data_IF_929059506713
#
_entry.id   IF_929059506713
#
_cell.length_a   1.000
_cell.length_b   1.000
_cell.length_c   1.000
_cell.angle_alpha   90.00
_cell.angle_beta   90.00
_cell.angle_gamma   90.00
#
_symmetry.space_group_name_H-M   'P 1'
#
loop_
_entity.id
_entity.type
_entity.pdbx_description
1 polymer ?
#
# COMPACT_ATOMS: atom_id res chain seq x y z
N UNK A 1 -21.94 -14.62 -8.06
CA UNK A 1 -21.10 -13.97 -7.23
C UNK A 1 -21.31 -12.89 -6.97
N UNK A 2 -21.38 -11.52 -5.95
CA UNK A 2 -21.96 -10.42 -5.84
C UNK A 2 -20.78 -9.92 -5.63
N UNK A 3 -20.69 -8.86 -6.72
CA UNK A 3 -19.70 -7.98 -7.15
C UNK A 3 -19.39 -6.87 -5.78
N UNK A 4 -18.67 -6.57 -5.33
CA UNK A 4 -18.04 -5.85 -4.51
C UNK A 4 -18.17 -4.52 -4.99
N UNK A 5 -19.52 -3.77 -4.38
CA UNK A 5 -19.83 -2.25 -4.61
C UNK A 5 -18.68 -1.44 -3.48
N UNK A 6 -17.58 -2.13 -2.74
CA UNK A 6 -16.88 -1.59 -1.83
C UNK A 6 -16.03 -0.19 -2.75
N UNK A 7 -15.96 0.65 -2.48
CA UNK A 7 -15.10 1.91 -3.25
C UNK A 7 -13.82 2.17 -2.39
N UNK A 8 -14.63 2.30 -1.14
CA UNK A 8 -13.26 2.46 -0.07
C UNK A 8 -13.52 1.31 1.23
N UNK A 9 -12.38 1.88 1.61
CA UNK A 9 -11.87 0.64 2.98
C UNK A 9 -10.61 1.51 3.35
N UNK A 10 -11.16 1.68 4.79
CA UNK A 10 -10.11 2.37 5.64
C UNK A 10 -10.32 1.31 7.13
N UNK A 11 -9.14 0.90 7.32
CA UNK A 11 -8.55 -0.20 8.66
C UNK A 11 -7.48 0.56 9.14
N UNK A 12 -7.37 1.58 9.05
CA UNK A 12 -6.16 2.54 9.67
C UNK A 12 -6.38 2.31 11.34
N UNK A 13 -5.32 2.35 12.03
CA UNK A 13 -5.26 2.00 13.59
C UNK A 13 -5.41 0.31 13.68
N UNK A 14 -4.98 -0.49 12.78
CA UNK A 14 -5.37 -1.61 13.35
C UNK A 14 -4.25 -2.32 13.33
N UNK A 15 -3.88 -3.26 13.85
CA UNK A 15 -2.73 -4.47 13.89
C UNK A 15 -2.60 -5.50 12.73
N UNK A 16 -2.94 -4.95 11.25
CA UNK A 16 -3.35 -5.87 10.36
C UNK A 16 -1.76 -6.67 10.05
N UNK A 17 -0.37 -5.73 10.42
CA UNK A 17 0.34 -6.20 9.70
C UNK A 17 0.98 -6.60 8.38
N UNK A 18 2.10 -7.03 7.82
CA UNK A 18 2.39 -7.98 6.36
C UNK A 18 1.57 -8.61 6.44
N UNK A 19 0.95 -10.03 7.08
CA UNK A 19 -0.22 -10.83 6.96
C UNK A 19 -1.20 -10.20 6.38
N UNK A 20 -2.20 -9.37 7.34
CA UNK A 20 -2.86 -8.63 6.66
C UNK A 20 -2.87 -8.35 5.28
N UNK A 21 -2.09 -6.92 5.20
CA UNK A 21 -1.59 -6.92 4.04
C UNK A 21 -1.83 -7.90 2.63
N UNK A 22 -0.99 -8.97 2.83
CA UNK A 22 -1.03 -9.92 1.85
C UNK A 22 -2.56 -10.35 1.43
N UNK A 23 -3.11 -10.70 2.33
CA UNK A 23 -4.67 -11.03 2.29
C UNK A 23 -5.41 -10.05 1.54
N UNK A 24 -5.25 -8.98 2.01
CA UNK A 24 -5.49 -7.13 1.40
C UNK A 24 -5.39 -7.79 -0.43
N UNK A 25 -4.13 -7.41 -0.37
CA UNK A 25 -3.53 -7.49 -1.73
C UNK A 25 -4.19 -8.56 -2.69
N UNK A 26 -3.89 -10.12 -2.24
CA UNK A 26 -4.82 -11.24 -3.09
C UNK A 26 -6.41 -10.73 -3.23
N UNK A 27 -7.44 -9.83 -2.31
CA UNK A 27 -8.49 -9.08 -2.58
C UNK A 27 -8.57 -8.28 -3.58
N UNK A 28 -7.60 -7.30 -3.90
CA UNK A 28 -6.86 -6.04 -4.83
C UNK A 28 -6.74 -6.45 -5.73
N UNK A 29 -5.43 -7.98 -6.27
CA UNK A 29 -6.08 -8.52 -6.94
C UNK A 29 -6.64 -9.26 -8.32
N UNK A 30 -7.99 -9.21 -7.46
CA UNK A 30 -9.29 -9.66 -8.10
C UNK A 30 -9.64 -8.64 -9.08
N UNK A 31 -9.88 -9.19 -10.50
CA UNK A 31 -10.66 -7.96 -11.69
C UNK A 31 -11.97 -7.61 -11.30
N UNK A 32 -12.57 -8.18 -10.50
CA UNK A 32 -14.15 -7.71 -10.21
C UNK A 32 -13.54 -6.59 -8.67
N UNK A 33 -12.41 -6.58 -8.18
CA UNK A 33 -12.08 -5.53 -7.10
C UNK A 33 -12.87 -4.22 -7.64
N UNK A 34 -13.21 -3.36 -7.11
CA UNK A 34 -14.07 -2.05 -7.27
C UNK A 34 -13.42 -0.94 -6.08
N UNK A 35 -12.43 -1.29 -5.23
CA UNK A 35 -11.97 -0.23 -4.46
C UNK A 35 -11.19 0.72 -5.39
N UNK A 36 -11.49 1.70 -4.57
CA UNK A 36 -10.40 2.66 -5.13
C UNK A 36 -9.89 3.93 -4.30
N UNK A 37 -10.17 3.52 -2.72
CA UNK A 37 -9.84 3.92 -1.80
C UNK A 37 -9.24 2.89 -1.11
N UNK A 38 -8.15 3.02 -0.29
CA UNK A 38 -7.21 1.72 0.81
C UNK A 38 -6.48 3.01 1.97
N UNK A 39 -7.09 2.72 2.84
CA UNK A 39 -6.31 3.30 3.99
C UNK A 39 -6.02 2.59 4.76
N UNK A 40 -4.98 2.21 5.18
CA UNK A 40 -3.87 1.39 5.96
C UNK A 40 -2.99 1.98 7.11
N UNK A 41 -3.30 3.60 7.39
CA UNK A 41 -2.56 3.71 8.51
C UNK A 41 -2.44 3.68 9.71
N UNK A 42 -1.46 3.82 10.33
CA UNK A 42 -1.14 2.94 11.99
C UNK A 42 -1.13 1.42 11.51
N UNK A 43 -0.46 0.36 11.00
CA UNK A 43 -0.97 -0.96 10.46
C UNK A 43 -0.23 -1.68 10.60
N UNK A 44 0.72 -0.86 11.21
CA UNK A 44 2.08 -2.00 11.69
C UNK A 44 2.74 -3.08 10.30
N UNK A 45 2.65 -2.29 9.01
CA UNK A 45 2.92 -2.72 7.71
C UNK A 45 4.34 -2.40 7.97
N UNK A 46 5.29 -2.96 6.90
CA UNK A 46 6.60 -3.22 6.85
C UNK A 46 6.64 -2.93 5.03
N UNK A 47 8.05 -3.38 4.90
CA UNK A 47 8.86 -3.64 3.43
C UNK A 47 8.19 -4.82 2.83
N UNK A 48 7.81 -6.05 3.55
CA UNK A 48 7.31 -7.26 3.02
C UNK A 48 5.93 -6.57 2.94
N UNK A 49 4.85 -5.93 3.32
CA UNK A 49 3.41 -5.71 3.37
C UNK A 49 3.39 -4.78 2.04
N UNK A 50 4.17 -3.98 1.73
CA UNK A 50 4.82 -3.31 0.44
C UNK A 50 4.96 -3.80 -0.70
N UNK A 51 5.70 -4.96 -0.73
CA UNK A 51 5.88 -5.98 -1.90
C UNK A 51 4.57 -6.76 -2.68
N UNK A 52 3.70 -6.96 -1.41
CA UNK A 52 2.66 -7.53 -1.98
C UNK A 52 1.82 -6.47 -1.92
N UNK A 53 1.57 -5.48 -1.18
CA UNK A 53 0.81 -4.16 -2.51
C UNK A 53 1.47 -3.99 -3.95
N UNK A 54 2.46 -3.63 -3.89
CA UNK A 54 3.26 -3.27 -5.41
C UNK A 54 2.56 -4.77 -6.52
N UNK A 55 2.78 -5.68 -5.42
CA UNK A 55 2.21 -7.14 -6.67
C UNK A 55 1.42 -6.65 -7.21
N UNK A 56 0.06 -6.06 -6.27
CA UNK A 56 -1.11 -6.34 -6.71
C UNK A 56 -1.33 -5.26 -7.42
N UNK A 57 -1.16 -4.09 -7.16
CA UNK A 57 -1.18 -2.98 -8.26
C UNK A 57 -0.83 -3.16 -9.40
N UNK A 58 0.23 -4.05 -9.45
CA UNK A 58 0.91 -3.81 -10.81
C UNK A 58 0.20 -5.46 -11.55
N UNK A 59 -0.79 -6.28 -10.90
CA UNK A 59 -1.47 -7.39 -11.47
C UNK A 59 -3.06 -6.87 -11.77
N UNK A 60 -3.40 -6.65 -13.34
CA UNK A 60 -4.47 -6.37 -13.88
C UNK A 60 -4.72 -4.55 -13.47
N UNK A 61 -5.30 -3.55 -14.19
CA UNK A 61 -5.85 -2.51 -14.01
C UNK A 61 -6.60 -2.23 -12.66
N UNK A 62 -5.90 -2.20 -11.59
CA UNK A 62 -6.70 -2.03 -10.21
C UNK A 62 -7.62 -0.78 -10.48
N UNK A 63 -9.01 -0.79 -9.41
CA UNK A 63 -9.30 0.23 -10.16
C UNK A 63 -9.10 1.60 -8.47
N UNK A 64 -7.99 1.04 -7.90
CA UNK A 64 -7.31 1.80 -7.07
C UNK A 64 -6.78 3.18 -7.21
N UNK A 65 -7.32 3.85 -6.78
CA UNK A 65 -6.47 5.60 -7.19
C UNK A 65 -5.90 6.24 -5.78
N UNK A 66 -6.49 5.80 -4.66
CA UNK A 66 -5.69 6.60 -3.48
C UNK A 66 -5.59 5.45 -1.94
N UNK A 67 -4.12 5.52 -2.28
CA UNK A 67 -3.58 4.71 -1.01
C UNK A 67 -2.97 5.20 -0.10
N UNK A 68 -3.22 5.50 1.24
CA UNK A 68 -2.61 6.03 2.45
C UNK A 68 -1.81 4.80 3.51
N UNK A 69 -0.82 4.30 3.94
CA UNK A 69 0.32 3.75 4.60
C UNK A 69 0.71 5.00 5.70
N UNK A 70 0.33 5.89 5.65
CA UNK A 70 1.16 6.84 6.47
C UNK A 70 1.26 6.10 7.94
N UNK A 71 2.31 6.62 9.09
CA UNK A 71 2.20 5.88 10.11
C UNK A 71 2.58 4.58 10.40
N UNK A 72 3.40 3.89 9.43
CA UNK A 72 3.55 2.69 9.25
C UNK A 72 5.47 2.68 9.33
N UNK A 73 6.07 1.35 9.36
CA UNK A 73 7.55 0.85 8.97
C UNK A 73 7.80 0.73 7.61
N UNK A 74 7.73 1.45 7.08
CA UNK A 74 7.92 1.03 5.38
C UNK A 74 9.52 1.00 5.17
N UNK A 75 10.42 1.73 5.86
CA UNK A 75 11.82 2.20 5.52
C UNK A 75 11.79 2.52 3.78
N UNK A 76 13.10 3.12 3.88
CA UNK A 76 13.79 3.25 2.08
C UNK A 76 13.34 2.32 1.35
N UNK A 77 13.62 0.88 2.10
CA UNK A 77 13.08 -0.01 1.46
C UNK A 77 11.47 0.20 0.57
N UNK A 78 10.82 -0.36 1.25
CA UNK A 78 9.13 -0.24 0.94
C UNK A 78 8.83 1.16 0.57
N UNK A 79 9.71 2.28 0.82
CA UNK A 79 9.30 3.75 0.04
C UNK A 79 9.43 3.22 -2.10
N UNK A 80 10.80 2.15 -1.88
CA UNK A 80 11.69 2.22 -3.27
C UNK A 80 10.94 1.33 -4.03
N UNK A 81 10.25 0.36 -3.58
CA UNK A 81 8.73 -0.44 -3.93
C UNK A 81 8.00 -0.13 -4.21
N UNK A 82 7.31 1.17 -3.58
CA UNK A 82 6.36 1.90 -4.27
C UNK A 82 6.35 2.59 -5.27
N UNK A 83 7.13 3.45 -5.28
CA UNK A 83 7.98 4.17 -6.40
C UNK A 83 8.35 3.29 -7.38
N UNK A 84 8.76 2.00 -7.79
CA UNK A 84 8.84 1.26 -8.88
C UNK A 84 7.49 0.98 -9.15
N UNK A 85 6.62 0.17 -8.26
CA UNK A 85 5.59 0.07 -9.32
C UNK A 85 4.54 1.37 -9.38
N UNK A 86 4.69 2.28 -8.93
CA UNK A 86 3.93 3.59 -9.18
C UNK A 86 4.61 4.19 -10.72
N UNK A 87 5.67 3.25 -11.15
CA UNK A 87 6.13 3.60 -12.55
C UNK A 87 5.82 2.61 -13.60
N UNK A 88 4.86 1.47 -12.74
CA UNK A 88 3.95 0.63 -13.94
C UNK A 88 2.71 1.60 -14.79
N UNK A 89 2.66 0.88 -15.93
CA UNK A 89 1.61 1.74 -16.94
C UNK A 89 0.19 1.54 -16.71
N UNK A 90 0.64 0.07 -15.95
CA UNK A 90 -0.98 -0.04 -15.09
C UNK A 90 -1.23 -0.03 -13.90
N UNK A 91 -0.58 0.60 -13.55
CA UNK A 91 -0.60 1.59 -12.06
C UNK A 91 -1.49 2.32 -12.55
N UNK A 92 -2.83 2.94 -11.24
CA UNK A 92 -3.65 3.47 -11.44
C UNK A 92 -3.89 4.69 -10.77
N UNK A 93 -3.07 4.47 -9.71
CA UNK A 93 -2.78 5.32 -8.41
C UNK A 93 -2.71 6.84 -8.20
N UNK A 94 -3.50 7.45 -7.81
CA UNK A 94 -3.29 8.66 -8.16
C UNK A 94 -3.15 9.54 -6.93
N UNK A 95 -2.70 9.13 -5.85
CA UNK A 95 -2.53 9.59 -4.85
C UNK A 95 -2.01 8.32 -3.88
N UNK A 96 -0.91 8.70 -3.67
CA UNK A 96 -0.09 7.50 -2.11
C UNK A 96 0.34 8.82 -1.10
N UNK A 97 -0.34 8.53 0.15
CA UNK A 97 0.05 8.99 1.48
C UNK A 97 1.14 8.07 1.65
N UNK A 98 2.39 8.64 2.56
CA UNK A 98 3.19 7.73 3.29
C UNK A 98 3.93 9.45 4.04
N UNK A 99 4.18 8.40 5.51
CA UNK A 99 5.08 9.11 6.50
C UNK A 99 6.56 9.20 5.39
N UNK A 100 7.28 10.06 4.72
CA UNK A 100 9.02 9.92 5.14
C UNK A 100 9.22 9.74 6.35
N UNK A 101 9.40 8.78 6.85
CA UNK A 101 10.01 8.82 8.41
C UNK A 101 11.08 9.97 8.63
N UNK A 102 11.32 10.52 9.57
CA UNK A 102 12.37 11.71 9.88
C UNK A 102 13.67 10.95 10.06
N UNK A 103 14.26 11.46 8.55
CA UNK A 103 15.65 10.58 8.34
C UNK A 103 16.55 10.98 9.69
N UNK A 104 16.07 9.78 10.24
CA UNK A 104 17.06 9.33 11.70
C UNK A 104 18.42 9.29 10.91
N UNK A 105 19.15 10.61 10.33
CA UNK A 105 20.30 10.48 10.28
C UNK A 105 20.96 10.79 12.04
N UNK A 106 21.04 9.43 12.37
CA UNK A 106 21.75 9.35 13.69
C UNK A 106 23.31 9.91 13.57
N UNK A 107 23.37 11.05 13.96
CA UNK A 107 24.88 11.47 14.27
C UNK A 107 26.02 10.41 14.30
N UNK A 108 26.88 10.45 13.52
CA UNK A 108 28.14 10.14 13.48
C UNK A 108 28.69 10.04 12.01
N UNK A 109 29.89 10.20 11.59
CA UNK A 109 31.01 10.71 11.81
C UNK A 109 31.63 10.64 10.68
N UNK A 110 32.87 12.16 10.74
CA UNK A 110 33.56 12.41 9.58
C UNK A 110 33.11 13.25 8.06
#
# INVERSE_FOLDING_TARGET
SNPSHLRELDLSNNDLKDSGVKLLSAGLGNPHCKLETLRLSGCLVTEEGCASLVSALGSNPSHLRELDLSNNDLKDSGVKLLSAGLGNPHCRLEKLKYVEGLCQCSYQTC
#
